data_IF_575880815609
#
_entry.id   IF_575880815609
#
_cell.length_a   1.000
_cell.length_b   1.000
_cell.length_c   1.000
_cell.angle_alpha   90.00
_cell.angle_beta   90.00
_cell.angle_gamma   90.00
#
_symmetry.space_group_name_H-M   'P 1'
#
loop_
_entity.id
_entity.type
_entity.pdbx_description
1 polymer ?
#
# COMPACT_ATOMS: atom_id res chain seq x y z
N UNK A 1 -6.62 -2.18 31.34
CA UNK A 1 -5.86 -1.65 30.62
C UNK A 1 -5.47 -2.13 28.69
N UNK A 2 -6.02 -1.82 27.78
CA UNK A 2 -5.46 -2.15 26.99
C UNK A 2 -4.76 -0.75 26.25
N UNK A 3 -3.10 -1.13 26.71
CA UNK A 3 -2.40 0.35 25.73
C UNK A 3 -2.37 -0.01 24.80
N UNK A 4 -3.08 0.86 23.81
CA UNK A 4 -2.43 1.03 22.60
C UNK A 4 -1.55 1.46 22.34
N UNK A 5 -0.37 1.04 21.97
CA UNK A 5 0.95 0.80 21.15
C UNK A 5 0.76 2.65 20.52
N UNK A 6 2.17 3.32 20.70
CA UNK A 6 1.85 4.58 19.95
C UNK A 6 1.41 4.96 18.59
N UNK A 7 0.38 5.79 18.55
CA UNK A 7 -0.19 5.68 16.80
C UNK A 7 1.01 5.81 16.11
N UNK A 8 1.00 5.20 15.02
CA UNK A 8 2.07 5.79 13.86
C UNK A 8 0.54 6.03 12.68
N UNK A 9 1.03 7.28 12.28
CA UNK A 9 0.24 7.56 11.00
C UNK A 9 1.20 7.28 9.59
N UNK A 10 0.22 7.42 8.87
CA UNK A 10 0.39 7.08 6.80
C UNK A 10 1.29 8.37 6.26
N UNK A 11 2.32 8.59 6.64
CA UNK A 11 2.82 9.52 5.63
C UNK A 11 2.87 9.74 4.07
N UNK A 12 2.81 8.72 3.78
CA UNK A 12 2.86 8.39 2.54
C UNK A 12 2.50 7.19 1.72
N UNK A 13 2.39 6.97 0.76
CA UNK A 13 1.88 5.80 -0.38
C UNK A 13 2.85 5.70 -1.30
N UNK A 14 3.97 5.06 -1.77
CA UNK A 14 4.76 5.31 -3.35
C UNK A 14 3.81 3.65 -3.80
N UNK A 15 4.23 4.05 -5.12
CA UNK A 15 3.56 2.77 -5.67
C UNK A 15 4.32 3.04 -6.98
N UNK A 16 5.20 1.79 -7.43
CA UNK A 16 6.46 1.39 -7.96
C UNK A 16 5.94 0.45 -9.22
N UNK A 17 6.53 0.30 -10.36
CA UNK A 17 6.89 -1.10 -10.96
C UNK A 17 5.23 -1.09 -12.07
N UNK A 18 4.33 -0.56 -12.09
CA UNK A 18 3.13 -0.16 -12.94
C UNK A 18 3.37 1.07 -13.39
N UNK A 19 4.23 -0.12 -14.81
CA UNK A 19 4.19 1.13 -16.14
C UNK A 19 3.29 0.95 -16.85
N UNK A 20 2.52 0.29 -17.12
CA UNK A 20 1.26 0.20 -17.92
C UNK A 20 0.07 1.27 -17.73
N UNK A 21 -0.09 0.45 -15.70
CA UNK A 21 -1.45 0.55 -15.12
C UNK A 21 -1.08 1.95 -14.30
N UNK A 22 -2.21 2.87 -14.72
CA UNK A 22 -2.28 4.47 -13.83
C UNK A 22 -2.34 4.19 -12.48
N UNK A 23 -1.34 4.83 -11.40
CA UNK A 23 -1.28 4.97 -10.43
C UNK A 23 -2.72 4.89 -9.62
N UNK A 24 -3.57 5.83 -10.23
CA UNK A 24 -5.07 6.14 -9.44
C UNK A 24 -6.25 4.42 -9.55
N UNK A 25 -5.69 3.96 -10.46
CA UNK A 25 -6.12 2.07 -10.57
C UNK A 25 -5.73 1.27 -9.29
N UNK A 26 -4.35 1.73 -8.70
CA UNK A 26 -3.97 0.86 -7.35
C UNK A 26 -4.29 1.84 -6.51
N UNK A 27 -4.20 2.62 -6.08
CA UNK A 27 -4.80 3.60 -5.48
C UNK A 27 -6.19 3.73 -4.93
N UNK A 28 -6.89 3.51 -5.63
CA UNK A 28 -8.30 3.34 -5.48
C UNK A 28 -8.76 1.92 -4.42
N UNK A 29 -7.67 0.95 -4.47
CA UNK A 29 -7.94 -0.47 -4.15
C UNK A 29 -7.69 -0.09 -2.53
N UNK A 30 -6.80 1.12 -1.99
CA UNK A 30 -6.68 1.70 -0.63
C UNK A 30 -7.68 1.71 0.16
N UNK A 31 -7.59 0.79 1.35
CA UNK A 31 -8.29 1.20 2.51
C UNK A 31 -7.90 2.29 3.66
N UNK A 32 -6.26 2.60 3.61
CA UNK A 32 -5.70 3.93 4.20
C UNK A 32 -5.10 4.96 2.99
N UNK A 33 -5.79 5.88 3.66
CA UNK A 33 -4.70 7.20 2.58
C UNK A 33 -3.80 7.76 3.72
N UNK A 34 -2.83 8.55 3.28
CA UNK A 34 -2.05 9.75 3.65
C UNK A 34 -2.37 10.41 4.46
N UNK A 35 -1.90 10.20 5.77
CA UNK A 35 -2.71 10.84 7.37
C UNK A 35 -3.16 9.71 8.19
N UNK A 36 -3.71 8.57 7.48
CA UNK A 36 -5.02 7.94 8.50
C UNK A 36 -3.60 7.45 9.96
N UNK A 37 -4.16 6.99 10.87
CA UNK A 37 -4.02 6.31 11.40
C UNK A 37 -3.47 4.98 11.14
N UNK A 38 -2.19 4.39 10.85
CA UNK A 38 -1.28 3.13 10.46
C UNK A 38 -2.56 1.79 10.94
N UNK A 39 -3.38 0.73 10.38
CA UNK A 39 -3.85 -0.18 10.46
C UNK A 39 -3.37 -1.72 9.09
N UNK A 40 -2.79 -2.37 10.13
CA UNK A 40 -2.55 -3.53 9.18
C UNK A 40 -3.06 -4.18 8.14
N UNK A 41 -4.86 -4.34 9.31
CA UNK A 41 -6.10 -5.10 8.57
C UNK A 41 -6.04 -4.49 7.51
N UNK A 42 -6.22 -2.94 7.63
CA UNK A 42 -6.52 -2.64 6.29
C UNK A 42 -5.63 -2.65 5.40
N UNK A 43 -4.24 -2.74 5.41
CA UNK A 43 -3.30 -2.45 4.39
C UNK A 43 -3.29 -4.07 4.09
N UNK A 44 -3.44 -4.96 4.80
CA UNK A 44 -3.63 -6.37 4.46
C UNK A 44 -5.25 -6.51 3.56
N UNK A 45 -5.77 -5.94 3.61
CA UNK A 45 -7.04 -5.84 2.54
C UNK A 45 -6.77 -5.28 1.60
N UNK A 46 -6.15 -4.07 1.91
CA UNK A 46 -5.58 -3.41 0.53
C UNK A 46 -4.88 -3.96 -0.47
N UNK A 47 -3.50 -4.47 -0.06
CA UNK A 47 -2.83 -5.37 -1.04
C UNK A 47 -3.72 -6.87 -1.57
N UNK A 48 -4.53 -7.17 -0.49
CA UNK A 48 -5.58 -8.26 -1.61
C UNK A 48 -6.69 -7.75 -2.43
N UNK A 49 -6.95 -6.54 -2.18
CA UNK A 49 -7.74 -5.99 -3.13
C UNK A 49 -7.38 -5.90 -4.75
N UNK A 50 -5.78 -5.20 -4.62
CA UNK A 50 -4.89 -5.03 -5.71
C UNK A 50 -4.20 -6.23 -6.37
N UNK A 51 -4.24 -7.60 -5.92
CA UNK A 51 -3.92 -8.72 -6.04
C UNK A 51 -5.22 -9.27 -6.78
N UNK A 52 -6.22 -9.27 -6.58
CA UNK A 52 -7.84 -9.17 -7.00
C UNK A 52 -8.38 -8.48 -8.38
N UNK A 53 -7.55 -7.27 -8.60
CA UNK A 53 -7.48 -6.87 -10.19
C UNK A 53 -6.84 -7.81 -11.18
N UNK A 54 -6.03 -8.63 -10.81
CA UNK A 54 -5.29 -9.71 -11.76
C UNK A 54 -4.72 -9.15 -12.87
N UNK A 55 -4.42 -8.19 -12.63
CA UNK A 55 -3.31 -7.41 -13.66
C UNK A 55 -1.91 -7.51 -13.24
N UNK A 56 -1.47 -7.49 -11.58
CA UNK A 56 -0.27 -7.83 -11.47
C UNK A 56 0.25 -9.21 -11.53
N UNK A 57 1.49 -10.12 -11.61
CA UNK A 57 1.82 -11.52 -11.48
C UNK A 57 2.69 -11.21 -9.62
N UNK A 58 3.22 -9.83 -9.61
CA UNK A 58 3.31 -9.74 -8.16
C UNK A 58 2.83 -8.61 -7.42
N UNK A 59 2.79 -8.65 -5.93
CA UNK A 59 2.16 -7.35 -4.86
C UNK A 59 2.69 -7.68 -4.02
N UNK A 60 4.16 -6.78 -3.65
CA UNK A 60 4.40 -6.53 -2.56
C UNK A 60 4.19 -5.29 -1.83
N UNK A 61 4.19 -5.33 -0.84
CA UNK A 61 3.95 -4.18 0.37
C UNK A 61 4.29 -3.56 1.51
N UNK A 62 5.77 -3.02 1.47
CA UNK A 62 6.89 -2.97 2.26
C UNK A 62 6.55 -1.45 3.17
N UNK A 63 7.02 -1.16 4.51
CA UNK A 63 6.71 -0.28 5.45
C UNK A 63 7.91 0.24 5.71
N UNK A 64 8.01 1.52 5.35
CA UNK A 64 9.68 2.20 5.44
C UNK A 64 9.31 3.07 6.89
N UNK A 65 10.45 3.60 7.82
CA UNK A 65 10.32 4.81 8.67
C UNK A 65 10.02 6.11 7.66
N UNK A 66 9.00 6.75 8.37
CA UNK A 66 9.01 8.07 7.66
C UNK A 66 9.73 9.18 8.10
N UNK A 67 9.64 10.86 8.06
CA UNK A 67 10.43 11.81 8.69
C UNK A 67 10.72 11.73 9.86
N UNK A 68 9.38 11.47 10.51
CA UNK A 68 8.62 11.62 12.20
C UNK A 68 8.57 10.59 12.43
N UNK A 69 9.24 10.28 14.16
CA UNK A 69 8.99 8.60 14.74
C UNK A 69 7.91 8.14 14.89
N UNK A 70 6.75 8.93 14.71
CA UNK A 70 5.20 8.72 14.31
C UNK A 70 4.86 8.22 13.21
N UNK A 71 5.73 8.93 12.25
CA UNK A 71 5.02 8.51 10.80
C UNK A 71 5.75 7.14 10.00
N UNK A 72 4.66 6.44 9.22
CA UNK A 72 5.40 5.44 8.03
C UNK A 72 5.38 5.94 6.59
N UNK A 73 6.08 5.23 5.47
CA UNK A 73 5.61 5.40 4.44
C UNK A 73 5.34 3.94 4.52
N UNK A 74 4.19 3.47 3.27
CA UNK A 74 3.89 2.74 2.76
C UNK A 74 4.44 2.34 1.31
N UNK A 75 5.40 1.42 1.03
CA UNK A 75 5.51 1.14 -0.35
C UNK A 75 4.84 -0.11 -1.54
N UNK A 76 4.66 0.13 -2.15
CA UNK A 76 4.17 -0.89 -3.01
C UNK A 76 4.24 -1.20 -4.30
N UNK A 77 5.00 -2.41 -4.41
CA UNK A 77 5.94 -2.70 -5.68
C UNK A 77 4.92 -3.76 -6.71
N UNK A 78 4.38 -3.37 -7.20
CA UNK A 78 3.84 -4.44 -8.17
C UNK A 78 4.58 -4.47 -10.02
N UNK A 79 4.51 -6.13 -9.87
CA UNK A 79 5.28 -6.55 -11.18
C UNK A 79 3.62 -6.48 -12.28
N UNK A 80 3.72 -6.27 -13.34
CA UNK A 80 2.47 -6.33 -14.13
C UNK A 80 2.73 -7.51 -15.01
N UNK A 81 1.55 -8.21 -15.26
CA UNK A 81 1.76 -9.46 -15.76
C UNK A 81 1.58 -8.91 -17.77
N UNK A 82 2.56 -9.18 -18.12
CA UNK A 82 2.46 -9.49 -19.40
C UNK A 82 1.04 -9.65 -19.81
N UNK A 83 0.86 -8.87 -20.53
CA UNK A 83 -0.44 -8.88 -21.27
C UNK A 83 -0.16 -9.64 -23.45
N UNK A 84 0.17 -10.62 -23.20
CA UNK A 84 0.53 -11.69 -24.20
C UNK A 84 -0.46 -11.85 -25.29
N UNK A 85 -0.71 -11.40 -26.43
CA UNK A 85 -1.34 -11.15 -27.45
C UNK A 85 -0.48 -10.36 -28.55
#
# INVERSE_FOLDING_TARGET
EVNEGPKVYVEKINIEGNVRTLDRVIRREFRLVEGDAFNTAKLNRSRSRIRGLNFFANVEVTQTPGEAPDRTIVNVEVKEKSTGQ
#
